data_IF_942719351926
#
_entry.id   IF_942719351926
#
_cell.length_a   1.000
_cell.length_b   1.000
_cell.length_c   1.000
_cell.angle_alpha   90.00
_cell.angle_beta   90.00
_cell.angle_gamma   90.00
#
_symmetry.space_group_name_H-M   'P 1'
#
loop_
_entity.id
_entity.type
_entity.pdbx_description
1 polymer ?
#
# COMPACT_ATOMS: atom_id res chain seq x y z
N UNK A 1 7.27 10.32 0.01
CA UNK A 1 8.18 9.66 0.36
C UNK A 1 7.96 8.09 1.34
N UNK A 2 7.38 8.66 2.88
CA UNK A 2 6.60 7.53 3.18
C UNK A 2 5.69 7.16 2.96
N UNK A 3 4.50 7.49 2.48
CA UNK A 3 3.55 7.16 1.42
C UNK A 3 4.47 5.17 0.65
N UNK A 4 5.64 5.93 -0.26
CA UNK A 4 5.93 5.48 -1.11
C UNK A 4 6.87 3.93 -0.56
N UNK A 5 7.32 4.23 0.79
CA UNK A 5 8.36 3.39 1.25
C UNK A 5 7.18 2.29 2.13
N UNK A 6 6.01 2.83 2.88
CA UNK A 6 5.37 1.89 3.32
C UNK A 6 4.61 0.69 2.49
N UNK A 7 4.14 1.28 0.79
CA UNK A 7 3.83 0.19 -0.18
C UNK A 7 4.64 -0.59 -0.39
N UNK A 8 6.04 -0.37 -0.48
CA UNK A 8 7.17 -0.95 -0.66
C UNK A 8 7.22 -2.00 0.11
N UNK A 9 6.68 -1.74 1.61
CA UNK A 9 6.78 -2.38 2.22
C UNK A 9 5.57 -3.26 2.61
N UNK A 10 4.65 -3.24 2.31
CA UNK A 10 3.58 -3.85 1.98
C UNK A 10 3.68 -5.38 0.75
N UNK A 11 4.72 -4.94 -0.26
CA UNK A 11 4.97 -5.64 -1.38
C UNK A 11 5.56 -6.39 -0.77
N UNK A 12 6.50 -6.46 0.04
CA UNK A 12 8.12 -7.20 0.82
C UNK A 12 6.99 -8.21 1.68
N UNK A 13 5.78 -7.69 2.19
CA UNK A 13 5.39 -8.36 3.17
C UNK A 13 4.28 -9.50 2.63
N UNK A 14 3.33 -9.23 1.23
CA UNK A 14 2.88 -10.24 0.37
C UNK A 14 3.77 -11.27 -0.26
N UNK A 15 4.74 -11.11 -0.85
CA UNK A 15 6.02 -11.64 -1.38
C UNK A 15 6.71 -12.70 -0.59
N UNK A 16 6.43 -12.53 0.94
CA UNK A 16 7.07 -13.70 1.72
C UNK A 16 5.70 -14.39 2.18
N UNK A 17 4.76 -13.94 2.23
CA UNK A 17 3.69 -14.58 2.27
C UNK A 17 3.36 -15.70 1.55
N UNK A 18 3.65 -15.43 0.35
CA UNK A 18 3.92 -16.65 -0.95
C UNK A 18 4.77 -17.57 -0.74
N UNK A 19 5.90 -17.07 -0.32
CA UNK A 19 7.07 -18.05 -0.35
C UNK A 19 6.85 -18.55 0.89
N UNK A 20 6.04 -18.37 2.05
CA UNK A 20 6.25 -19.44 3.16
C UNK A 20 4.97 -20.50 2.68
N UNK A 21 4.25 -19.62 2.11
CA UNK A 21 2.81 -20.89 1.43
C UNK A 21 3.72 -21.63 0.66
N UNK A 22 4.82 -21.42 -0.55
CA UNK A 22 5.34 -22.29 -1.38
C UNK A 22 6.28 -22.95 -0.63
N UNK A 23 6.98 -22.95 0.24
CA UNK A 23 7.91 -23.60 0.83
C UNK A 23 7.69 -24.51 2.19
N UNK A 24 6.79 -24.52 2.65
CA UNK A 24 6.07 -24.86 4.04
C UNK A 24 6.09 -26.40 4.03
N UNK A 25 6.12 -27.18 4.52
CA UNK A 25 5.92 -28.65 4.86
C UNK A 25 4.57 -29.11 4.85
N UNK A 26 3.71 -28.31 5.24
CA UNK A 26 2.06 -28.33 5.74
C UNK A 26 1.24 -27.33 5.25
N UNK A 27 1.40 -27.09 3.93
CA UNK A 27 0.16 -26.05 3.28
C UNK A 27 -0.71 -25.49 3.85
N UNK A 28 -1.73 -26.70 4.30
CA UNK A 28 -2.93 -26.43 4.66
C UNK A 28 -3.05 -26.04 6.04
N UNK A 29 -2.38 -26.23 7.21
CA UNK A 29 -2.12 -25.92 8.65
C UNK A 29 -2.00 -23.99 8.84
N UNK A 30 -1.26 -23.44 7.66
CA UNK A 30 -0.73 -22.05 7.49
C UNK A 30 -1.62 -21.13 6.28
N UNK A 31 -2.29 -22.08 5.34
CA UNK A 31 -3.34 -20.99 4.40
C UNK A 31 -3.90 -20.28 4.88
N UNK A 32 -4.57 -20.48 5.90
CA UNK A 32 -5.61 -19.47 6.79
C UNK A 32 -4.94 -18.30 7.13
N UNK A 33 -3.60 -18.69 7.67
CA UNK A 33 -3.10 -17.22 8.52
C UNK A 33 -2.23 -16.59 7.57
N UNK A 34 -1.77 -16.89 6.18
CA UNK A 34 -1.16 -16.87 4.98
C UNK A 34 -2.22 -16.19 4.26
N UNK A 35 -3.57 -16.22 4.20
CA UNK A 35 -4.65 -15.52 3.28
C UNK A 35 -4.95 -14.24 4.12
N UNK A 36 -5.33 -14.12 5.54
CA UNK A 36 -5.08 -13.20 6.25
C UNK A 36 -4.76 -12.58 6.01
N UNK A 37 -3.29 -12.45 6.05
CA UNK A 37 -2.08 -11.50 6.09
C UNK A 37 -1.92 -10.72 4.92
N UNK A 38 -2.54 -11.81 3.49
CA UNK A 38 -2.33 -10.70 2.12
C UNK A 38 -3.81 -9.65 2.42
N UNK A 39 -4.56 -10.53 2.59
CA UNK A 39 -5.91 -9.30 2.70
C UNK A 39 -5.48 -8.01 3.27
N UNK A 40 -4.82 -8.63 4.77
CA UNK A 40 -4.88 -7.10 5.45
C UNK A 40 -3.74 -6.21 4.50
N UNK A 41 -2.83 -6.77 4.12
CA UNK A 41 -1.86 -5.78 3.48
C UNK A 41 -2.68 -5.24 2.00
N UNK A 42 -3.13 -6.30 1.35
CA UNK A 42 -4.02 -5.41 0.34
C UNK A 42 -5.57 -4.20 0.94
N UNK A 43 -5.54 -4.17 1.62
CA UNK A 43 -6.32 -3.24 2.31
C UNK A 43 -5.52 -1.97 2.93
N UNK A 44 -4.39 -2.19 3.54
CA UNK A 44 -3.54 -1.46 3.93
C UNK A 44 -3.07 -0.30 2.50
N UNK A 45 -3.10 -1.63 1.21
CA UNK A 45 -2.81 -0.89 0.09
C UNK A 45 -3.40 0.24 -0.13
N UNK A 46 -4.57 -0.18 -0.37
CA UNK A 46 -5.92 0.45 -0.52
C UNK A 46 -6.40 1.86 0.10
N UNK A 47 -5.81 1.70 1.03
CA UNK A 47 -6.21 2.83 2.58
C UNK A 47 -4.70 4.13 1.81
N UNK A 48 -3.88 3.04 1.85
CA UNK A 48 -2.53 4.08 1.42
C UNK A 48 -2.26 4.90 0.27
N UNK A 49 -3.43 4.29 -0.81
CA UNK A 49 -3.85 4.93 -2.11
C UNK A 49 -4.86 6.15 -1.90
N UNK A 50 -6.25 6.00 -0.72
CA UNK A 50 -6.93 6.61 -0.41
C UNK A 50 -5.97 8.34 0.25
N UNK A 51 -5.21 7.64 1.29
CA UNK A 51 -4.52 8.86 1.38
C UNK A 51 -3.84 10.20 0.88
N UNK A 52 -3.09 9.47 -0.34
CA UNK A 52 -2.27 10.38 -1.46
C UNK A 52 -3.37 11.06 -2.20
N UNK A 53 -4.67 10.48 -2.59
CA UNK A 53 -5.38 11.25 -3.20
C UNK A 53 -6.04 12.36 -2.43
N UNK A 54 -5.67 12.30 -0.74
CA UNK A 54 -6.50 13.42 0.01
C UNK A 54 -6.15 14.52 -0.12
N UNK A 55 -4.03 14.29 -0.78
CA UNK A 55 -3.21 15.49 0.02
C UNK A 55 -4.00 16.57 -1.28
N UNK A 56 -4.48 17.52 -0.66
CA UNK A 56 -5.22 18.55 -0.99
C UNK A 56 -3.71 19.19 -2.67
N UNK A 57 -4.35 19.12 -3.85
CA UNK A 57 -4.39 19.66 -5.03
C UNK A 57 -3.38 21.21 -4.94
N UNK A 58 -2.44 21.34 -3.79
CA UNK A 58 -2.14 22.79 -3.89
C UNK A 58 -1.91 23.24 -5.36
N UNK A 59 -2.72 23.41 -6.54
CA UNK A 59 -2.25 24.11 -7.32
C UNK A 59 -2.36 25.72 -7.10
N UNK A 60 -1.41 26.18 -6.73
CA UNK A 60 -1.01 27.69 -6.78
C UNK A 60 -1.43 27.92 -8.08
N UNK A 61 -2.86 28.47 -7.88
CA UNK A 61 -3.28 29.71 -8.60
C UNK A 61 -2.94 31.04 -8.35
N UNK A 62 -1.65 31.42 -8.21
CA UNK A 62 -1.28 32.97 -8.84
C UNK A 62 -2.18 34.17 -9.11
N UNK A 63 -2.81 34.73 -8.35
CA UNK A 63 -3.53 36.23 -8.87
C UNK A 63 -2.48 36.77 -9.76
N UNK A 64 -2.89 37.07 -11.04
CA UNK A 64 -2.62 37.85 -12.20
C UNK A 64 -2.62 39.17 -11.54
N UNK A 65 -2.44 39.90 -10.60
CA UNK A 65 -2.72 41.33 -10.21
C UNK A 65 -1.56 41.99 -11.19
N UNK A 66 -2.31 42.61 -11.83
CA UNK A 66 -1.27 43.60 -12.73
C UNK A 66 -1.25 43.15 -14.53
N UNK A 67 -1.60 44.10 -15.46
CA UNK A 67 -1.70 45.42 -15.69
C UNK A 67 -2.43 45.75 -16.72
N UNK A 68 -3.81 46.79 -16.93
CA UNK A 68 -3.46 48.21 -16.65
C UNK A 68 -4.90 48.37 -18.13
#
# INVERSE_FOLDING_TARGET
MLVHDFRNLLAVIVNYCELIAAETTDPEAIKADVAEIRIAAERALELTEKLRHRQPQTTDSEPAAGTS
#
